data_IF_079719857786
#
_entry.id   IF_079719857786
#
_cell.length_a   1.000
_cell.length_b   1.000
_cell.length_c   1.000
_cell.angle_alpha   90.00
_cell.angle_beta   90.00
_cell.angle_gamma   90.00
#
_symmetry.space_group_name_H-M   'P 1'
#
loop_
_entity.id
_entity.type
_entity.pdbx_description
1 polymer ?
#
# COMPACT_ATOMS: atom_id res chain seq x y z
N UNK A 1 -9.49 -0.73 -0.53
CA UNK A 1 -8.26 0.27 -0.04
C UNK A 1 -8.16 0.22 1.48
N UNK A 2 -6.81 -0.43 1.94
CA UNK A 2 -7.23 -0.52 3.87
C UNK A 2 -5.93 0.33 3.92
N UNK A 3 -6.44 1.20 4.38
CA UNK A 3 -5.59 2.57 5.28
C UNK A 3 -4.72 1.97 6.45
N UNK A 4 -3.71 1.66 7.12
CA UNK A 4 -3.28 1.11 8.01
C UNK A 4 -2.80 2.00 9.45
N UNK A 5 -3.16 3.35 8.87
CA UNK A 5 -3.65 4.50 9.99
C UNK A 5 -3.55 6.18 9.01
N UNK A 6 -4.66 6.48 10.38
CA UNK A 6 -4.88 8.22 9.45
C UNK A 6 -3.70 9.07 9.20
N UNK A 7 -3.96 9.64 7.75
CA UNK A 7 -3.22 10.37 7.33
C UNK A 7 -3.10 11.29 6.21
N UNK A 8 -2.67 12.02 5.64
CA UNK A 8 -3.20 13.54 4.52
C UNK A 8 -3.61 12.89 3.40
N UNK A 9 -2.84 11.72 2.92
CA UNK A 9 -2.80 11.25 1.51
C UNK A 9 -4.06 9.97 1.46
N UNK A 10 -4.60 9.52 2.77
CA UNK A 10 -5.91 8.76 2.61
C UNK A 10 -6.86 9.44 2.06
N UNK A 11 -7.31 11.36 1.89
CA UNK A 11 -8.28 11.68 1.88
C UNK A 11 -7.85 11.37 0.00
N UNK A 12 -6.61 11.49 -0.62
CA UNK A 12 -6.18 11.74 -2.09
C UNK A 12 -6.07 10.61 -2.53
N UNK A 13 -6.18 9.12 -2.09
CA UNK A 13 -6.41 8.09 -2.46
C UNK A 13 -8.10 8.08 -2.24
N UNK A 14 -9.05 8.29 -1.37
CA UNK A 14 -10.50 8.64 -1.21
C UNK A 14 -11.15 9.28 -2.66
N UNK A 15 -10.49 10.53 -2.82
CA UNK A 15 -10.98 11.77 -3.82
C UNK A 15 -10.52 10.91 -5.14
N UNK A 16 -9.45 10.62 -5.51
CA UNK A 16 -9.26 10.23 -6.76
C UNK A 16 -9.47 8.90 -7.51
N UNK A 17 -9.83 7.83 -6.65
CA UNK A 17 -10.85 7.02 -6.52
C UNK A 17 -12.19 7.02 -7.04
N UNK A 18 -12.69 7.96 -6.41
CA UNK A 18 -14.08 8.14 -6.44
C UNK A 18 -14.02 9.22 -7.42
N UNK A 19 -13.39 9.75 -8.00
CA UNK A 19 -13.64 10.55 -8.96
C UNK A 19 -13.92 10.19 -10.23
N UNK A 20 -13.41 8.83 -10.13
CA UNK A 20 -13.48 8.10 -11.66
C UNK A 20 -15.45 7.29 -11.46
N UNK A 21 -16.38 7.38 -12.16
CA UNK A 21 -17.38 6.63 -12.16
C UNK A 21 -17.77 5.26 -12.43
N UNK A 22 -16.80 4.35 -12.87
CA UNK A 22 -15.91 3.46 -13.09
C UNK A 22 -15.47 2.41 -11.80
N UNK A 23 -15.00 3.21 -10.71
CA UNK A 23 -14.39 2.69 -9.70
C UNK A 23 -15.49 2.23 -8.52
N UNK A 24 -15.81 0.95 -8.36
CA UNK A 24 -16.62 1.11 -6.95
C UNK A 24 -15.63 1.00 -6.27
N UNK A 25 -15.50 1.67 -5.35
CA UNK A 25 -14.20 1.68 -3.77
C UNK A 25 -14.91 1.35 -2.42
N UNK A 26 -14.72 0.38 -1.85
CA UNK A 26 -14.24 0.00 -0.54
C UNK A 26 -13.62 0.04 0.01
N UNK A 27 -13.75 1.17 1.12
CA UNK A 27 -12.06 2.02 1.52
C UNK A 27 -12.40 1.60 3.44
N UNK A 28 -11.58 1.13 3.71
CA UNK A 28 -11.08 1.07 5.73
C UNK A 28 -9.77 1.82 6.05
N UNK A 29 -10.10 2.37 6.99
CA UNK A 29 -9.00 2.75 7.90
C UNK A 29 -9.18 2.66 9.14
N UNK A 30 -7.88 1.81 9.39
CA UNK A 30 -8.03 1.47 11.00
C UNK A 30 -7.24 2.83 11.67
N UNK A 31 -8.36 3.16 12.40
CA UNK A 31 -8.50 3.97 13.25
C UNK A 31 -7.82 3.96 14.33
N UNK A 32 -7.90 2.63 15.14
CA UNK A 32 -7.55 2.17 16.58
C UNK A 32 -6.28 1.09 16.86
N UNK A 33 -4.94 1.70 17.51
CA UNK A 33 -4.28 0.44 17.60
C UNK A 33 -5.17 -0.62 18.75
N UNK A 34 -5.19 -1.74 18.32
CA UNK A 34 -5.27 -2.75 19.18
C UNK A 34 -4.88 -2.80 20.72
N UNK A 35 -3.46 -2.09 20.57
CA UNK A 35 -2.66 -1.67 21.85
C UNK A 35 -2.96 -1.12 22.66
N UNK A 36 -4.24 0.16 22.58
CA UNK A 36 -4.67 0.45 23.99
C UNK A 36 -5.65 -0.26 24.63
N UNK A 37 -4.76 -0.78 25.30
CA UNK A 37 -5.98 -1.26 26.70
C UNK A 37 -6.48 -0.09 27.37
N UNK A 38 -7.61 0.13 27.25
CA UNK A 38 -8.19 1.41 27.77
C UNK A 38 -9.28 0.32 29.25
N UNK A 39 -9.06 -0.88 29.20
CA UNK A 39 -10.07 -2.13 30.22
C UNK A 39 -11.57 -2.14 29.43
N UNK A 40 -11.54 -1.18 28.26
CA UNK A 40 -12.97 -1.71 27.49
C UNK A 40 -12.97 -2.97 26.41
N UNK A 41 -13.64 -4.04 26.29
CA UNK A 41 -13.74 -4.54 25.44
C UNK A 41 -13.42 -4.38 24.60
N UNK A 42 -12.66 -5.09 23.23
CA UNK A 42 -12.48 -4.75 21.73
C UNK A 42 -14.07 -5.00 21.27
N UNK A 43 -14.61 -5.76 21.53
CA UNK A 43 -16.02 -5.80 21.14
C UNK A 43 -17.08 -4.70 21.63
N UNK A 44 -16.85 -3.99 22.37
CA UNK A 44 -17.81 -3.03 22.65
C UNK A 44 -17.46 -1.96 22.32
N UNK A 45 -16.38 -1.37 21.89
CA UNK A 45 -16.18 -0.12 20.94
C UNK A 45 -16.17 -0.04 19.64
N UNK A 46 -16.27 -1.31 18.90
CA UNK A 46 -16.25 -1.71 17.26
C UNK A 46 -17.50 -1.16 17.19
N UNK A 47 -18.35 0.05 17.09
CA UNK A 47 -19.86 0.20 16.26
C UNK A 47 -19.60 0.09 14.91
N UNK A 48 -18.78 -0.25 14.28
CA UNK A 48 -18.40 -1.22 12.83
C UNK A 48 -17.27 -2.09 13.13
N UNK A 49 -17.50 -3.06 12.78
CA UNK A 49 -16.26 -3.98 12.75
C UNK A 49 -16.09 -4.24 11.61
N UNK A 50 -14.71 -3.97 11.10
CA UNK A 50 -13.97 -4.03 10.11
C UNK A 50 -14.49 -5.70 9.57
N UNK A 51 -14.94 -5.87 8.74
CA UNK A 51 -15.76 -6.97 7.80
C UNK A 51 -14.44 -8.07 6.95
N UNK A 52 -13.40 -8.21 7.99
CA UNK A 52 -12.28 -8.87 7.48
C UNK A 52 -12.83 -10.08 6.84
N UNK A 53 -13.39 -10.92 7.70
CA UNK A 53 -13.61 -12.08 6.39
C UNK A 53 -14.39 -12.42 5.76
N UNK A 54 -15.57 -11.16 5.77
CA UNK A 54 -16.02 -11.08 3.91
C UNK A 54 -15.28 -10.65 2.40
N UNK A 55 -14.25 -9.69 3.54
CA UNK A 55 -13.15 -8.83 2.12
C UNK A 55 -12.13 -10.13 1.61
N UNK A 56 -11.80 -10.58 2.69
CA UNK A 56 -10.28 -11.53 2.43
C UNK A 56 -10.98 -12.98 2.56
N UNK A 57 -11.52 -13.13 3.00
CA UNK A 57 -12.27 -14.46 2.04
C UNK A 57 -13.34 -14.79 1.11
N UNK A 58 -14.66 -14.16 1.86
CA UNK A 58 -15.29 -14.70 0.99
C UNK A 58 -15.69 -13.67 -0.20
N UNK A 59 -15.13 -12.85 -0.83
CA UNK A 59 -15.25 -11.55 -1.67
C UNK A 59 -13.95 -11.24 -2.10
N UNK A 60 -13.01 -11.96 -1.95
CA UNK A 60 -11.45 -11.56 -2.30
C UNK A 60 -11.48 -11.42 -3.99
N UNK A 61 -12.06 -12.31 -4.15
CA UNK A 61 -12.07 -12.28 -5.72
C UNK A 61 -13.06 -11.79 -7.16
N UNK A 62 -13.86 -10.39 -5.95
CA UNK A 62 -14.75 -9.93 -6.60
C UNK A 62 -14.17 -8.61 -6.71
N UNK A 63 -13.18 -8.51 -6.10
CA UNK A 63 -11.96 -7.61 -6.71
C UNK A 63 -10.73 -7.38 -7.43
N UNK A 64 -10.81 -6.12 -8.27
CA UNK A 64 -9.42 -5.83 -9.32
C UNK A 64 -8.52 -5.81 -9.09
N UNK A 65 -8.58 -4.89 -7.81
CA UNK A 65 -7.14 -4.27 -7.20
C UNK A 65 -7.49 -3.90 -5.62
N UNK A 66 -6.37 -4.85 -5.01
CA UNK A 66 -5.99 -4.54 -3.64
C UNK A 66 -5.39 -3.75 -3.00
N UNK A 67 -5.75 -2.47 -2.72
CA UNK A 67 -4.39 -1.25 -1.66
C UNK A 67 -3.95 -2.07 -0.72
N UNK A 68 -2.60 -1.57 -0.57
CA UNK A 68 -2.28 -1.56 1.01
C UNK A 68 -1.77 -0.28 1.63
N UNK A 69 -1.95 0.74 2.00
CA UNK A 69 -1.69 2.31 2.10
C UNK A 69 -1.43 2.27 3.62
N UNK A 70 -0.23 2.34 3.87
CA UNK A 70 0.42 2.50 5.08
C UNK A 70 0.25 1.49 6.36
N UNK A 71 0.62 0.05 6.06
CA UNK A 71 -0.62 -0.71 6.33
C UNK A 71 0.43 -1.57 7.46
N UNK A 72 0.50 -1.75 8.50
CA UNK A 72 1.30 -2.01 9.74
C UNK A 72 0.43 -3.92 9.72
N UNK A 73 1.42 -4.80 10.18
CA UNK A 73 0.62 -5.75 10.70
C UNK A 73 0.72 -6.03 12.53
N UNK A 74 -0.34 -5.33 12.72
CA UNK A 74 -1.13 -5.47 14.20
C UNK A 74 -2.04 -6.11 14.33
N UNK A 75 -2.23 -7.06 13.91
CA UNK A 75 -2.88 -8.70 14.44
C UNK A 75 -4.43 -8.56 13.84
N UNK A 76 -4.62 -7.18 13.03
CA UNK A 76 -5.78 -6.76 12.90
C UNK A 76 -6.66 -7.77 11.11
N UNK A 77 -5.43 -8.18 10.90
CA UNK A 77 -5.66 -9.19 9.40
C UNK A 77 -4.86 -10.85 9.76
N UNK A 78 -5.62 -11.35 10.09
CA UNK A 78 -4.71 -12.92 10.63
C UNK A 78 -4.04 -13.14 9.36
N UNK A 79 -2.56 -13.58 9.88
CA UNK A 79 -2.03 -14.18 8.22
C UNK A 79 -2.53 -15.19 7.80
N UNK A 80 -3.28 -16.01 7.69
CA UNK A 80 -4.57 -16.48 6.94
C UNK A 80 -4.89 -15.65 5.84
N UNK A 81 -5.62 -14.54 6.20
CA UNK A 81 -5.84 -13.65 5.25
C UNK A 81 -4.87 -13.25 4.28
N UNK A 82 -4.07 -13.06 4.53
CA UNK A 82 -2.65 -12.02 4.26
C UNK A 82 -2.52 -13.31 3.30
N UNK A 83 -2.49 -14.68 3.35
CA UNK A 83 -1.89 -16.04 2.32
C UNK A 83 -3.28 -16.12 1.30
N UNK A 84 -4.55 -15.50 2.14
CA UNK A 84 -5.42 -15.51 0.82
C UNK A 84 -5.46 -14.26 -0.30
N UNK A 85 -4.91 -13.25 0.36
CA UNK A 85 -4.19 -12.11 -0.46
C UNK A 85 -2.83 -12.29 -1.38
N UNK A 86 -1.97 -13.45 -1.14
CA UNK A 86 -1.10 -13.95 -2.03
C UNK A 86 -1.74 -14.76 -2.95
N UNK A 87 -2.62 -15.93 -2.37
CA UNK A 87 -3.20 -16.85 -3.88
C UNK A 87 -4.04 -15.86 -4.46
N UNK A 88 -4.52 -14.99 -4.15
CA UNK A 88 -5.32 -14.06 -5.06
C UNK A 88 -4.41 -12.97 -5.84
N UNK A 89 -3.22 -12.66 -5.85
CA UNK A 89 -2.09 -12.50 -6.77
C UNK A 89 -1.79 -13.84 -7.70
N UNK A 90 -2.10 -14.86 -7.04
CA UNK A 90 -1.07 -15.72 -8.09
C UNK A 90 -2.20 -16.36 -9.02
N UNK A 91 -3.50 -16.06 -8.78
CA UNK A 91 -4.39 -16.15 -9.67
C UNK A 91 -5.09 -14.94 -10.55
N UNK A 92 -4.12 -14.06 -10.70
CA UNK A 92 -3.92 -13.29 -11.77
C UNK A 92 -4.62 -12.12 -10.96
N UNK A 93 -5.12 -11.56 -9.76
CA UNK A 93 -5.44 -10.15 -9.25
C UNK A 93 -4.13 -9.38 -8.89
N UNK A 94 -4.43 -8.63 -8.70
CA UNK A 94 -3.70 -7.04 -8.51
C UNK A 94 -3.24 -6.54 -6.86
N UNK A 95 -2.70 -6.36 -6.82
CA UNK A 95 -2.12 -5.88 -5.53
C UNK A 95 -1.25 -4.50 -5.57
N UNK A 96 -1.14 -3.54 -4.80
CA UNK A 96 -0.57 -2.23 -4.49
C UNK A 96 -0.35 -2.08 -3.19
N UNK A 97 1.10 -1.27 -3.15
CA UNK A 97 1.50 -1.73 -1.41
C UNK A 97 2.31 -0.09 -1.73
N UNK A 98 1.16 1.16 -1.65
CA UNK A 98 1.62 2.31 -0.71
C UNK A 98 2.26 2.40 0.37
N UNK A 99 3.73 1.84 -0.04
CA UNK A 99 4.57 2.03 1.07
C UNK A 99 4.63 3.19 1.87
N UNK A 100 4.96 3.51 3.21
CA UNK A 100 5.88 4.67 3.86
C UNK A 100 6.65 3.80 4.83
N UNK A 101 7.36 4.73 6.09
CA UNK A 101 8.36 4.36 7.00
C UNK A 101 8.32 3.41 7.65
N UNK A 102 6.68 2.77 7.93
CA UNK A 102 6.25 1.67 8.56
C UNK A 102 7.23 0.32 7.53
N UNK A 103 7.31 0.23 6.41
CA UNK A 103 7.68 -0.41 5.48
C UNK A 103 8.86 -1.54 6.20
N UNK A 104 9.66 -0.08 6.40
CA UNK A 104 10.92 -1.06 6.92
C UNK A 104 11.14 -1.37 8.32
N UNK A 105 10.03 -0.98 8.93
CA UNK A 105 9.83 -1.65 10.81
C UNK A 105 9.38 -2.93 10.98
N UNK A 106 9.98 -2.96 11.91
CA UNK A 106 9.40 -4.08 12.52
C UNK A 106 8.01 -4.97 12.36
N UNK A 107 7.12 -4.47 12.20
CA UNK A 107 5.80 -4.84 11.87
C UNK A 107 5.60 -4.57 10.47
N UNK A 108 6.42 -4.12 10.00
CA UNK A 108 6.12 -4.24 8.37
C UNK A 108 5.33 -5.33 7.41
N UNK A 109 4.89 -4.99 6.71
CA UNK A 109 3.93 -6.21 5.72
C UNK A 109 4.86 -6.91 5.17
N UNK A 110 6.16 -6.43 5.04
CA UNK A 110 7.21 -7.12 4.20
C UNK A 110 7.26 -8.76 5.34
N UNK A 111 6.94 -8.59 6.62
CA UNK A 111 7.12 -9.67 7.48
C UNK A 111 6.16 -10.53 7.33
N UNK A 112 5.41 -10.68 6.33
CA UNK A 112 4.20 -11.08 6.29
C UNK A 112 4.35 -12.30 5.09
N UNK A 113 3.18 -13.47 4.50
CA UNK A 113 3.61 -14.19 3.46
C UNK A 113 3.45 -13.38 2.35
N UNK A 114 2.99 -12.00 2.42
CA UNK A 114 2.88 -11.13 1.19
C UNK A 114 4.71 -11.07 0.60
N UNK A 115 5.59 -11.20 1.31
CA UNK A 115 6.97 -11.26 0.91
C UNK A 115 7.28 -11.83 0.14
N UNK A 116 6.06 -13.03 -0.46
CA UNK A 116 6.69 -13.70 -1.27
C UNK A 116 6.21 -13.39 -2.71
N UNK A 117 5.82 -12.42 -3.07
CA UNK A 117 4.41 -11.46 -4.33
C UNK A 117 5.29 -10.27 -4.26
N UNK A 118 5.95 -9.50 -3.09
CA UNK A 118 6.61 -8.42 -3.08
C UNK A 118 7.79 -8.33 -3.85
N UNK A 119 8.22 -7.59 -5.28
CA UNK A 119 8.89 -7.13 -6.34
C UNK A 119 10.26 -6.53 -5.13
N UNK A 120 10.28 -6.02 -4.39
CA UNK A 120 11.22 -5.67 -3.03
C UNK A 120 11.48 -5.57 -1.52
N UNK A 121 12.39 -5.62 -1.32
CA UNK A 121 13.06 -5.72 0.72
C UNK A 121 13.45 -5.06 0.90
N UNK A 122 12.87 -4.17 1.72
CA UNK A 122 13.34 -3.27 2.48
C UNK A 122 14.22 -3.31 3.31
N UNK A 123 15.77 -2.60 2.96
CA UNK A 123 17.21 -2.92 4.10
C UNK A 123 16.99 -2.23 5.18
N UNK A 124 15.63 -1.63 5.85
CA UNK A 124 14.97 -0.97 7.07
C UNK A 124 16.06 0.52 7.15
N UNK A 125 16.93 0.72 6.09
CA UNK A 125 17.22 2.14 6.05
C UNK A 125 15.97 3.31 5.69
N UNK A 126 16.27 4.25 6.29
CA UNK A 126 15.04 5.87 5.26
C UNK A 126 16.28 6.83 5.33
N UNK A 127 15.96 6.83 3.84
CA UNK A 127 16.86 7.99 3.59
C UNK A 127 15.83 9.53 3.06
N UNK A 128 16.47 9.83 4.29
CA UNK A 128 16.08 11.44 4.89
C UNK A 128 16.42 12.36 4.01
N UNK A 129 16.07 12.79 2.83
CA UNK A 129 16.96 13.65 1.97
C UNK A 129 15.23 14.10 0.47
N UNK A 130 16.10 15.36 0.22
CA UNK A 130 14.81 15.99 -0.88
C UNK A 130 15.04 15.58 -2.25
N UNK A 131 14.46 14.62 -2.81
CA UNK A 131 14.86 14.69 -4.00
C UNK A 131 13.58 14.43 -5.17
N UNK A 132 13.58 14.48 -6.20
CA UNK A 132 12.34 14.63 -7.39
C UNK A 132 12.90 13.21 -7.89
N UNK A 133 11.70 11.92 -7.82
CA UNK A 133 11.50 10.71 -8.56
C UNK A 133 11.50 11.08 -9.67
N UNK A 134 12.03 9.77 -10.77
CA UNK A 134 12.38 10.13 -12.04
C UNK A 134 12.11 8.76 -12.83
N UNK A 135 11.22 9.12 -13.93
CA UNK A 135 10.70 7.69 -14.83
C UNK A 135 12.32 7.30 -15.13
N UNK A 136 12.13 5.94 -15.61
CA UNK A 136 12.99 4.84 -15.98
C UNK A 136 12.71 4.95 -17.32
N UNK A 137 14.10 4.18 -18.61
CA UNK A 137 13.51 4.50 -20.16
C UNK A 137 11.89 3.31 -19.97
N UNK A 138 11.92 2.37 -18.95
CA UNK A 138 11.21 1.33 -19.08
C UNK A 138 9.73 1.75 -18.78
N UNK A 139 9.78 2.80 -17.74
CA UNK A 139 8.47 3.41 -17.23
C UNK A 139 7.81 4.52 -18.10
N UNK A 140 8.70 4.62 -19.29
CA UNK A 140 8.33 5.78 -20.56
C UNK A 140 7.31 4.50 -21.31
N UNK A 141 7.44 3.45 -21.46
CA UNK A 141 6.77 2.69 -22.05
C UNK A 141 5.88 1.91 -21.85
N UNK A 142 5.93 1.75 -20.14
CA UNK A 142 5.15 0.73 -19.48
C UNK A 142 4.05 1.78 -19.29
N UNK A 143 2.16 0.44 -19.26
CA UNK A 143 1.26 1.13 -19.26
C UNK A 143 0.94 2.05 -17.63
N UNK A 144 1.59 2.04 -16.63
CA UNK A 144 1.29 2.25 -15.65
C UNK A 144 1.75 3.77 -15.41
N UNK A 145 3.13 3.88 -15.78
CA UNK A 145 3.67 5.33 -16.23
C UNK A 145 3.67 6.09 -17.17
N UNK A 146 3.22 5.62 -18.52
CA UNK A 146 3.45 5.99 -19.62
C UNK A 146 2.25 7.46 -19.63
N UNK A 147 2.84 8.78 -19.98
CA UNK A 147 2.78 9.96 -20.07
C UNK A 147 2.62 10.40 -18.80
N UNK A 148 3.02 10.05 -17.93
CA UNK A 148 2.95 10.71 -16.50
C UNK A 148 4.14 12.06 -16.83
N UNK A 149 5.23 12.36 -17.33
CA UNK A 149 6.39 12.71 -17.27
C UNK A 149 5.39 14.20 -18.25
N UNK A 150 4.34 13.58 -19.47
CA UNK A 150 3.84 15.15 -20.19
C UNK A 150 2.62 15.56 -19.01
N UNK A 151 2.08 15.11 -18.36
CA UNK A 151 1.30 15.74 -17.38
C UNK A 151 2.05 16.07 -16.43
N UNK A 152 3.12 16.07 -15.66
CA UNK A 152 3.80 16.96 -14.70
C UNK A 152 3.72 18.33 -15.08
N UNK A 153 3.46 19.38 -13.62
CA UNK A 153 3.07 20.54 -13.66
C UNK A 153 4.83 20.81 -14.37
N UNK A 154 4.94 22.09 -15.07
CA UNK A 154 5.88 22.84 -15.03
C UNK A 154 6.82 22.76 -14.04
N UNK A 155 8.40 22.44 -14.95
CA UNK A 155 9.23 22.61 -13.46
C UNK A 155 9.56 20.72 -12.91
N UNK A 156 8.18 19.72 -12.89
CA UNK A 156 8.44 18.52 -12.98
C UNK A 156 7.69 18.29 -11.02
N UNK A 157 7.72 17.13 -11.03
CA UNK A 157 7.00 16.68 -10.04
C UNK A 157 7.72 17.62 -8.41
N UNK A 158 6.59 17.60 -7.23
CA UNK A 158 7.13 18.10 -6.18
C UNK A 158 8.52 17.22 -5.47
N UNK A 159 9.02 18.13 -5.06
CA UNK A 159 10.37 17.38 -3.86
C UNK A 159 9.74 16.26 -2.85
N UNK A 160 10.07 15.19 -3.36
CA UNK A 160 10.00 14.26 -1.86
C UNK A 160 11.36 14.13 -1.11
N UNK A 161 11.00 14.17 0.00
CA UNK A 161 11.84 14.00 1.22
C UNK A 161 12.08 13.21 1.99
N UNK A 162 11.47 12.19 2.02
CA UNK A 162 11.80 10.52 2.87
C UNK A 162 11.69 9.59 2.10
N UNK A 163 12.44 8.37 1.68
CA UNK A 163 12.26 7.23 1.15
C UNK A 163 12.59 6.00 2.12
N UNK A 164 12.37 5.06 2.03
CA UNK A 164 12.83 3.74 1.86
C UNK A 164 13.81 3.28 1.30
N UNK A 165 14.42 2.57 1.43
CA UNK A 165 15.72 2.00 0.85
C UNK A 165 15.68 0.26 0.91
N UNK A 166 15.37 0.00 -0.57
CA UNK A 166 14.57 -1.12 -0.85
C UNK A 166 15.92 -1.84 -1.81
N UNK A 167 16.03 -3.51 -1.52
CA UNK A 167 16.83 -4.14 -2.57
C UNK A 167 15.73 -5.01 -3.83
N UNK A 168 15.76 -4.51 -5.17
CA UNK A 168 15.18 -5.01 -5.78
C UNK A 168 15.40 -6.56 -6.05
N UNK A 169 14.25 -7.43 -5.65
CA UNK A 169 14.17 -8.90 -5.48
C UNK A 169 13.47 -9.40 -6.85
N UNK A 170 12.46 -8.85 -7.67
CA UNK A 170 11.61 -9.01 -8.54
C UNK A 170 11.17 -8.21 -9.56
N UNK A 171 10.38 -8.19 -10.36
CA UNK A 171 9.84 -7.09 -11.45
C UNK A 171 10.40 -5.77 -11.98
N UNK A 172 10.18 -4.92 -12.26
CA UNK A 172 10.38 -3.89 -12.70
C UNK A 172 10.43 -2.84 -12.09
N UNK A 173 11.63 -2.30 -12.46
CA UNK A 173 11.61 -0.34 -11.80
C UNK A 173 11.25 0.57 -12.60
N UNK A 174 9.99 1.06 -12.98
CA UNK A 174 9.54 2.34 -13.71
C UNK A 174 9.69 3.48 -13.22
N UNK A 175 10.21 3.77 -11.94
CA UNK A 175 10.58 5.42 -11.50
C UNK A 175 11.75 4.98 -10.49
N UNK A 176 12.30 5.60 -10.62
CA UNK A 176 13.80 5.81 -9.37
C UNK A 176 13.51 6.79 -8.50
N UNK A 177 13.98 6.84 -7.52
CA UNK A 177 14.13 7.61 -6.09
C UNK A 177 15.50 8.01 -6.50
N UNK A 178 16.06 8.57 -4.66
CA UNK A 178 16.95 9.23 -4.55
C UNK A 178 18.50 8.85 -5.14
N UNK A 179 18.32 7.59 -4.68
CA UNK A 179 20.10 6.92 -5.48
C UNK A 179 19.96 5.95 -6.61
N UNK A 180 18.60 5.76 -7.47
CA UNK A 180 18.81 5.12 -7.90
C UNK A 180 17.85 4.24 -8.28
#
# INVERSE_FOLDING_TARGET
>A
LVSGEPHAGERVWRNLLKSDAAVDLVHFTILRPPEKQDGVPVDELSLIAFPTRELFVEKIKEFDLIIFDRYRMRGILPTSYIENVVNYVREGGTVLVAAGPEFGAVDSLYRSPLAEILPVAPTAQVIEEGFRPKITDLGRRHPVTEGLEKEAPEGGWGRWFRQIEVEQTAGQVLMSGAHG
#
